data_IF_036491228016
#
_entry.id   IF_036491228016
#
_cell.length_a   1.000
_cell.length_b   1.000
_cell.length_c   1.000
_cell.angle_alpha   90.00
_cell.angle_beta   90.00
_cell.angle_gamma   90.00
#
_symmetry.space_group_name_H-M   'P 1'
#
loop_
_entity.id
_entity.type
_entity.pdbx_description
1 polymer ?
#
# COMPACT_ATOMS: atom_id res chain seq x y z
N UNK A 1 -87.42 43.08 8.99
CA UNK A 1 -86.41 43.69 7.81
C UNK A 1 -85.32 42.70 8.42
N UNK A 2 -84.69 42.09 7.30
CA UNK A 2 -84.21 40.86 6.82
C UNK A 2 -82.79 40.48 8.08
N UNK A 3 -82.84 39.18 8.10
CA UNK A 3 -81.82 38.56 8.56
C UNK A 3 -80.39 39.01 8.30
N UNK A 4 -79.13 39.12 8.76
CA UNK A 4 -77.41 39.60 8.32
C UNK A 4 -77.52 38.28 8.09
N UNK A 5 -77.12 37.86 6.58
CA UNK A 5 -76.06 36.64 6.10
C UNK A 5 -75.08 36.55 6.80
N UNK A 6 -74.77 35.67 7.56
CA UNK A 6 -73.59 35.29 7.88
C UNK A 6 -72.54 34.98 6.32
N UNK A 7 -71.88 36.11 5.62
CA UNK A 7 -71.06 35.45 4.91
C UNK A 7 -70.08 34.29 5.71
N UNK A 8 -70.07 33.09 4.88
CA UNK A 8 -69.22 32.19 4.94
C UNK A 8 -67.94 32.45 4.57
N UNK A 9 -67.24 33.15 4.83
CA UNK A 9 -65.80 33.50 4.51
C UNK A 9 -65.42 31.85 4.51
N UNK A 10 -65.57 31.24 3.24
CA UNK A 10 -64.93 30.24 2.19
C UNK A 10 -63.36 29.98 2.90
N UNK A 11 -62.94 29.13 3.31
CA UNK A 11 -61.41 29.11 3.04
C UNK A 11 -60.71 28.94 1.57
N UNK A 12 -60.62 30.25 0.91
CA UNK A 12 -60.29 31.02 -0.29
C UNK A 12 -58.81 30.55 -0.06
N UNK A 13 -58.23 29.47 -0.91
CA UNK A 13 -57.16 29.09 -0.96
C UNK A 13 -56.11 30.07 -1.24
N UNK A 14 -55.70 30.97 -0.93
CA UNK A 14 -55.14 32.48 -0.87
C UNK A 14 -53.57 31.78 -1.87
N UNK A 15 -53.74 31.65 -3.13
CA UNK A 15 -52.97 31.58 -4.06
C UNK A 15 -51.74 32.55 -3.71
N UNK A 16 -52.04 33.59 -3.77
CA UNK A 16 -51.16 34.56 -3.38
C UNK A 16 -50.19 34.70 -2.20
N UNK A 17 -50.88 34.14 -1.38
CA UNK A 17 -50.32 33.90 -0.37
C UNK A 17 -48.98 33.01 0.22
N UNK A 18 -49.85 31.32 -0.74
CA UNK A 18 -48.82 30.60 -1.11
C UNK A 18 -47.81 30.66 -1.70
N UNK A 19 -47.82 31.59 -3.19
CA UNK A 19 -46.53 31.91 -3.59
C UNK A 19 -45.52 33.53 -2.87
N UNK A 20 -46.02 34.33 -2.01
CA UNK A 20 -45.50 35.30 -1.16
C UNK A 20 -44.05 34.19 -0.21
N UNK A 21 -45.31 32.89 0.38
CA UNK A 21 -44.76 32.12 1.48
C UNK A 21 -43.56 31.47 0.54
N UNK A 22 -43.85 30.95 -0.27
CA UNK A 22 -42.63 29.93 -1.06
C UNK A 22 -41.54 30.52 -1.55
N UNK A 23 -42.07 32.47 -2.18
CA UNK A 23 -40.96 33.24 -2.31
C UNK A 23 -39.71 33.49 -1.20
N UNK A 24 -40.32 33.89 -0.13
CA UNK A 24 -40.32 34.42 1.27
C UNK A 24 -39.01 33.39 2.00
N UNK A 25 -39.59 31.31 1.78
CA UNK A 25 -39.01 30.12 2.43
C UNK A 25 -37.71 30.96 0.83
N UNK A 26 -37.84 30.39 -0.18
CA UNK A 26 -36.52 30.17 -1.23
C UNK A 26 -35.56 31.30 -0.90
N UNK A 27 -36.01 33.18 -0.20
CA UNK A 27 -35.06 33.95 0.14
C UNK A 27 -34.48 33.61 1.38
N UNK A 28 -34.97 32.92 1.91
CA UNK A 28 -34.34 32.67 3.39
C UNK A 28 -33.46 31.19 3.16
N UNK A 29 -33.90 30.34 1.86
CA UNK A 29 -32.59 29.22 1.49
C UNK A 29 -31.59 29.81 0.62
N UNK A 30 -32.00 30.88 0.09
CA UNK A 30 -30.87 31.88 -1.10
C UNK A 30 -29.76 32.29 0.49
N UNK A 31 -30.23 32.98 1.18
CA UNK A 31 -29.58 33.55 1.83
C UNK A 31 -28.75 32.72 2.66
N UNK A 32 -29.24 31.65 3.09
CA UNK A 32 -28.54 30.53 4.60
C UNK A 32 -27.63 29.80 2.99
N UNK A 33 -28.03 29.58 1.97
CA UNK A 33 -26.39 29.14 1.14
C UNK A 33 -26.01 29.99 0.93
N UNK A 34 -25.83 31.60 0.92
CA UNK A 34 -24.77 32.27 0.12
C UNK A 34 -24.32 32.60 2.18
N UNK A 35 -24.79 32.17 2.96
CA UNK A 35 -24.31 32.19 4.20
C UNK A 35 -22.98 30.92 4.75
N UNK A 36 -23.93 29.85 4.38
CA UNK A 36 -22.63 28.99 4.15
C UNK A 36 -21.67 28.58 3.26
N UNK A 37 -21.82 29.15 2.27
CA UNK A 37 -20.65 29.42 0.92
C UNK A 37 -19.81 30.26 1.21
N UNK A 38 -19.94 31.51 2.08
CA UNK A 38 -19.11 32.31 2.80
C UNK A 38 -18.26 31.69 4.14
N UNK A 39 -19.24 30.97 4.51
CA UNK A 39 -18.11 30.37 5.88
C UNK A 39 -17.35 29.55 5.13
N UNK A 40 -17.58 28.76 4.29
CA UNK A 40 -16.96 27.30 3.51
C UNK A 40 -15.72 28.18 3.12
N UNK A 41 -15.76 28.85 1.83
CA UNK A 41 -14.93 29.47 1.13
C UNK A 41 -13.79 30.69 1.65
N UNK A 42 -14.23 31.14 2.47
CA UNK A 42 -13.55 32.36 3.86
C UNK A 42 -13.05 31.89 4.89
N UNK A 43 -13.06 30.49 4.99
CA UNK A 43 -12.66 29.75 5.91
C UNK A 43 -13.00 30.40 7.66
N UNK A 44 -14.23 31.10 7.42
CA UNK A 44 -14.36 31.69 8.97
C UNK A 44 -15.12 30.72 10.03
N UNK A 45 -14.68 30.60 11.53
CA UNK A 45 -15.57 29.80 12.15
C UNK A 45 -17.16 29.80 12.16
N UNK A 46 -17.94 28.42 12.10
CA UNK A 46 -17.53 27.10 12.11
C UNK A 46 -17.21 26.36 11.21
N UNK A 47 -16.05 27.18 9.78
CA UNK A 47 -16.17 26.05 8.76
C UNK A 47 -15.27 25.13 8.95
N UNK A 48 -14.46 24.73 9.73
CA UNK A 48 -13.65 23.93 9.98
C UNK A 48 -14.33 22.32 10.71
N UNK A 49 -15.74 22.66 11.46
CA UNK A 49 -16.17 21.41 12.11
C UNK A 49 -17.52 21.28 10.68
N UNK A 50 -18.10 22.11 10.04
CA UNK A 50 -18.22 22.01 8.76
C UNK A 50 -17.78 20.85 7.77
N UNK A 51 -16.36 21.26 7.33
CA UNK A 51 -15.50 20.47 6.24
C UNK A 51 -15.49 19.37 7.61
N UNK A 52 -15.07 19.06 8.55
CA UNK A 52 -15.20 17.85 9.03
C UNK A 52 -16.43 16.70 9.10
N UNK A 53 -17.35 17.22 9.21
CA UNK A 53 -18.88 16.75 8.79
C UNK A 53 -19.03 16.41 8.23
N UNK A 54 -18.66 17.09 6.77
CA UNK A 54 -18.87 16.65 5.25
C UNK A 54 -17.67 15.38 4.93
N UNK A 55 -16.54 15.81 5.91
CA UNK A 55 -15.69 14.65 5.13
C UNK A 55 -15.38 13.36 6.05
N UNK A 56 -16.29 12.96 7.34
CA UNK A 56 -16.56 12.03 7.82
C UNK A 56 -18.15 11.51 7.06
N UNK A 57 -19.14 11.96 6.75
CA UNK A 57 -20.07 11.68 6.09
C UNK A 57 -19.69 11.08 4.90
N UNK A 58 -18.85 11.41 4.08
CA UNK A 58 -18.31 11.06 2.64
C UNK A 58 -17.40 9.82 2.95
N UNK A 59 -16.86 10.02 3.89
CA UNK A 59 -15.75 8.68 3.85
C UNK A 59 -17.17 7.28 4.55
N UNK A 60 -18.00 7.89 5.91
CA UNK A 60 -19.23 6.60 5.78
C UNK A 60 -19.32 6.44 4.80
N UNK A 61 -20.05 7.23 3.92
CA UNK A 61 -20.76 6.82 2.69
C UNK A 61 -20.15 5.86 1.81
N UNK A 62 -18.78 6.33 1.60
CA UNK A 62 -17.92 5.53 0.52
C UNK A 62 -17.29 3.99 1.44
N UNK A 63 -17.30 3.92 2.46
CA UNK A 63 -16.63 3.26 3.39
C UNK A 63 -18.14 1.79 3.20
N UNK A 64 -19.36 2.44 2.85
CA UNK A 64 -20.81 1.80 2.90
C UNK A 64 -21.02 1.49 1.59
N UNK A 65 -20.34 1.78 0.62
CA UNK A 65 -21.11 1.74 -0.86
C UNK A 65 -19.85 1.29 -1.61
N UNK A 66 -18.70 1.58 -1.70
CA UNK A 66 -17.41 1.04 -2.20
C UNK A 66 -16.81 -0.09 -1.90
N UNK A 67 -16.88 -0.03 -0.23
CA UNK A 67 -16.27 -1.45 0.81
C UNK A 67 -17.69 -1.95 1.21
N UNK A 68 -18.31 -2.29 0.51
CA UNK A 68 -19.29 -3.49 0.77
C UNK A 68 -19.32 -5.08 0.78
N UNK A 69 -18.20 -5.65 -0.36
CA UNK A 69 -17.76 -6.41 -0.60
C UNK A 69 -16.49 -6.64 -1.18
N UNK A 70 -15.76 -7.81 -0.69
CA UNK A 70 -14.63 -8.67 -1.21
C UNK A 70 -13.96 -8.19 -2.56
N UNK A 71 -15.53 -8.36 -3.71
CA UNK A 71 -14.65 -8.57 -4.93
C UNK A 71 -14.46 -6.96 -5.49
N UNK A 72 -15.10 -6.17 -4.75
CA UNK A 72 -14.94 -4.19 -4.95
C UNK A 72 -13.99 -3.66 -4.23
N UNK A 73 -12.87 -4.60 -3.23
CA UNK A 73 -11.52 -4.01 -2.80
C UNK A 73 -10.98 -4.01 -4.08
N UNK A 74 -9.72 -3.18 -3.50
CA UNK A 74 -8.65 -3.04 -4.05
C UNK A 74 -7.40 -4.19 -4.14
N UNK A 75 -7.95 -5.12 -3.64
CA UNK A 75 -7.05 -6.58 -3.42
C UNK A 75 -7.20 -7.32 -4.59
N UNK A 76 -8.50 -7.03 -5.45
CA UNK A 76 -8.40 -8.08 -6.44
C UNK A 76 -8.28 -6.94 -7.93
N UNK A 77 -8.42 -7.83 -8.74
CA UNK A 77 -7.58 -7.16 -10.29
C UNK A 77 -8.87 -8.09 -11.33
N UNK A 78 -8.88 -7.51 -12.78
CA UNK A 78 -9.50 -8.05 -13.86
C UNK A 78 -8.40 -9.39 -14.36
N UNK A 79 -8.61 -10.06 -14.39
CA UNK A 79 -8.04 -11.42 -15.26
C UNK A 79 -7.51 -11.49 -16.12
N UNK A 80 -6.09 -10.84 -16.74
CA UNK A 80 -5.61 -10.80 -18.07
C UNK A 80 -5.65 -12.35 -18.55
N UNK A 81 -5.55 -12.87 -17.82
CA UNK A 81 -5.02 -14.50 -18.37
C UNK A 81 -6.04 -15.35 -17.40
N UNK A 82 -6.53 -17.10 -18.78
CA UNK A 82 -6.89 -17.79 -17.79
C UNK A 82 -5.88 -18.98 -17.16
N UNK A 83 -4.74 -18.77 -17.07
CA UNK A 83 -3.52 -19.28 -17.05
C UNK A 83 -3.28 -18.91 -15.37
N UNK A 84 -3.04 -20.40 -14.79
CA UNK A 84 -2.77 -20.66 -13.44
C UNK A 84 -1.41 -21.26 -13.11
N UNK A 85 -0.65 -20.92 -11.82
CA UNK A 85 0.59 -21.98 -11.53
C UNK A 85 1.62 -21.46 -12.64
N UNK A 86 2.53 -22.50 -12.69
CA UNK A 86 4.01 -21.84 -13.36
C UNK A 86 3.66 -22.05 -14.56
N UNK A 87 3.73 -21.01 -15.87
CA UNK A 87 3.21 -21.35 -16.84
C UNK A 87 5.06 -21.20 -17.92
N UNK A 88 5.83 -21.00 -17.28
CA UNK A 88 7.21 -21.07 -17.92
C UNK A 88 8.50 -21.13 -16.55
N UNK A 89 9.17 -22.33 -17.10
CA UNK A 89 10.28 -22.83 -16.22
C UNK A 89 11.29 -23.43 -17.29
N UNK A 90 12.36 -22.33 -17.25
CA UNK A 90 13.46 -22.12 -17.96
C UNK A 90 14.93 -22.88 -16.74
N UNK A 91 14.68 -24.01 -16.76
CA UNK A 91 15.03 -24.85 -15.62
C UNK A 91 17.03 -24.56 -15.15
N UNK A 92 17.19 -24.51 -16.44
CA UNK A 92 18.89 -23.80 -16.46
C UNK A 92 19.35 -22.70 -16.40
N UNK A 93 18.40 -21.61 -16.57
CA UNK A 93 18.25 -20.39 -16.27
C UNK A 93 17.86 -20.02 -15.14
N UNK A 94 16.56 -20.40 -14.56
CA UNK A 94 15.93 -20.15 -13.47
C UNK A 94 16.92 -19.65 -11.97
N UNK A 95 16.85 -18.60 -11.35
CA UNK A 95 17.49 -19.01 -9.84
C UNK A 95 16.30 -20.05 -9.01
N UNK A 96 17.29 -21.42 -8.42
CA UNK A 96 16.54 -21.85 -7.44
C UNK A 96 16.55 -21.98 -6.28
N UNK A 97 15.47 -22.29 -5.75
CA UNK A 97 14.64 -22.28 -4.27
C UNK A 97 13.22 -22.31 -4.00
N UNK A 98 12.78 -21.46 -3.18
CA UNK A 98 11.61 -21.98 -3.03
C UNK A 98 11.04 -20.13 -3.00
N UNK A 99 9.97 -19.83 -3.77
CA UNK A 99 8.92 -18.79 -3.87
C UNK A 99 7.71 -18.32 -3.07
N UNK A 100 7.53 -17.33 -1.95
CA UNK A 100 6.85 -17.16 -0.74
C UNK A 100 6.56 -15.52 -1.29
N UNK A 101 5.09 -15.87 -0.86
CA UNK A 101 4.33 -14.66 -2.02
C UNK A 101 3.34 -14.41 -0.65
N UNK A 102 2.92 -13.06 -0.53
CA UNK A 102 1.19 -12.81 -0.01
C UNK A 102 0.33 -12.57 -0.90
N UNK A 103 -1.28 -12.98 -1.26
CA UNK A 103 -2.08 -12.61 -1.72
C UNK A 103 -3.38 -12.14 -1.16
N UNK A 104 -3.66 -10.97 -1.81
CA UNK A 104 -4.71 -10.13 -1.56
C UNK A 104 -6.26 -11.16 -1.24
N UNK A 105 -6.53 -12.10 -1.44
CA UNK A 105 -7.70 -12.71 -0.67
C UNK A 105 -7.97 -13.19 0.47
N UNK A 106 -6.66 -12.99 1.55
CA UNK A 106 -6.82 -12.86 2.76
C UNK A 106 -5.62 -12.78 3.40
N UNK A 107 -5.63 -12.88 4.45
CA UNK A 107 -4.48 -12.98 5.76
C UNK A 107 -3.61 -14.04 5.42
N UNK A 108 -3.25 -14.39 4.55
CA UNK A 108 -2.21 -15.45 4.37
C UNK A 108 -0.72 -15.45 3.35
N UNK A 109 0.01 -16.22 3.51
CA UNK A 109 1.04 -16.26 2.47
C UNK A 109 1.49 -17.67 1.97
N UNK A 110 2.11 -17.45 0.68
CA UNK A 110 1.72 -19.13 0.44
C UNK A 110 3.43 -19.44 -0.61
N UNK A 111 4.09 -20.50 -0.02
CA UNK A 111 5.27 -20.88 -0.49
C UNK A 111 5.18 -22.09 -1.25
N UNK A 112 6.13 -21.63 -2.41
CA UNK A 112 5.93 -22.74 -4.09
C UNK A 112 6.92 -23.00 -4.45
N UNK A 113 7.38 -24.43 -4.68
CA UNK A 113 8.34 -24.69 -5.13
C UNK A 113 8.55 -24.53 -6.79
N UNK A 114 9.66 -24.52 -7.58
CA UNK A 114 9.77 -24.18 -8.58
C UNK A 114 8.96 -24.36 -9.91
N UNK A 115 8.18 -25.34 -9.36
CA UNK A 115 7.05 -26.48 -10.28
C UNK A 115 5.46 -25.46 -9.91
N UNK A 116 5.68 -24.77 -8.99
CA UNK A 116 4.42 -23.99 -8.65
C UNK A 116 3.57 -25.00 -7.51
N UNK A 117 4.33 -25.72 -6.55
CA UNK A 117 3.70 -26.96 -6.17
C UNK A 117 3.58 -25.70 -4.52
N UNK A 118 2.59 -26.27 -3.78
CA UNK A 118 2.50 -25.38 -2.25
C UNK A 118 3.57 -26.37 -1.73
N UNK A 119 4.29 -25.63 -1.07
CA UNK A 119 5.64 -26.69 0.10
C UNK A 119 4.96 -26.25 1.55
N UNK A 120 4.10 -25.38 1.31
CA UNK A 120 4.08 -24.70 3.00
C UNK A 120 2.62 -23.03 2.85
N UNK A 121 1.69 -22.98 3.44
CA UNK A 121 0.81 -21.98 3.89
C UNK A 121 1.07 -21.37 4.92
N UNK A 122 0.90 -19.68 5.67
CA UNK A 122 0.40 -19.62 6.81
C UNK A 122 -0.58 -18.68 6.74
N UNK A 123 -1.22 -18.73 7.43
CA UNK A 123 -2.37 -17.91 7.90
C UNK A 123 -3.22 -17.53 9.39
N UNK A 124 -2.79 -15.93 9.35
CA UNK A 124 -3.60 -15.50 10.53
C UNK A 124 -4.37 -14.65 10.70
N UNK A 125 -5.41 -14.73 10.79
CA UNK A 125 -6.53 -13.73 10.46
C UNK A 125 -5.73 -12.45 11.37
N UNK A 126 -6.44 -11.26 11.29
CA UNK A 126 -5.82 -9.90 12.46
C UNK A 126 -6.64 -10.02 13.88
N UNK A 127 -7.76 -10.69 13.75
CA UNK A 127 -8.47 -10.81 14.88
C UNK A 127 -8.02 -11.52 15.94
N UNK A 128 -7.34 -12.57 15.67
CA UNK A 128 -6.19 -13.93 16.67
C UNK A 128 -5.85 -12.60 17.62
N UNK A 129 -5.10 -11.57 16.74
CA UNK A 129 -3.90 -10.67 17.34
C UNK A 129 -4.36 -9.36 17.94
N UNK A 130 -5.56 -8.58 17.68
CA UNK A 130 -5.95 -7.88 17.89
C UNK A 130 -6.63 -7.77 19.81
N UNK A 131 -6.37 -7.02 20.54
CA UNK A 131 -6.65 -6.89 21.65
C UNK A 131 -6.84 -5.24 21.59
N UNK A 132 -7.08 -4.70 22.92
CA UNK A 132 -7.42 -3.37 23.53
C UNK A 132 -5.96 -2.55 23.76
N UNK A 133 -4.86 -3.20 23.67
CA UNK A 133 -3.66 -2.42 23.52
C UNK A 133 -3.42 -1.72 21.43
N UNK A 134 -4.51 -2.06 20.80
CA UNK A 134 -4.35 -1.73 19.55
C UNK A 134 -5.10 0.00 19.25
N UNK A 135 -4.56 0.62 18.75
CA UNK A 135 -5.16 2.27 18.43
C UNK A 135 -6.01 1.66 17.58
N UNK A 136 -6.37 0.73 17.16
CA UNK A 136 -7.71 0.99 16.68
C UNK A 136 -8.65 -0.13 17.02
N UNK A 137 -9.49 0.13 17.47
CA UNK A 137 -10.61 -0.44 18.61
C UNK A 137 -11.77 -1.41 17.96
N UNK A 138 -12.22 -0.89 16.62
CA UNK A 138 -13.03 -1.29 16.24
C UNK A 138 -12.13 -1.76 14.46
N UNK A 139 -11.48 -3.05 14.46
CA UNK A 139 -10.81 -3.49 13.21
C UNK A 139 -12.17 -3.56 11.99
N UNK A 140 -11.76 -3.76 10.70
CA UNK A 140 -12.27 -4.31 9.96
C UNK A 140 -12.42 -5.64 9.77
N UNK A 141 -13.09 -6.40 9.00
CA UNK A 141 -13.51 -7.88 9.45
C UNK A 141 -12.34 -8.48 8.69
N UNK A 142 -11.89 -9.31 8.71
CA UNK A 142 -10.31 -10.53 8.69
C UNK A 142 -10.69 -10.36 7.04
N UNK A 143 -11.59 -10.23 6.34
CA UNK A 143 -12.32 -10.73 4.81
C UNK A 143 -11.70 -9.71 3.82
N UNK A 144 -11.52 -8.71 5.04
CA UNK A 144 -11.35 -6.75 3.98
C UNK A 144 -9.51 -6.83 4.44
N UNK A 145 -8.98 -7.51 4.89
CA UNK A 145 -7.63 -7.59 5.37
C UNK A 145 -6.52 -8.09 4.41
N UNK A 146 -5.39 -8.40 4.02
CA UNK A 146 -4.75 -9.18 3.75
C UNK A 146 -3.04 -8.96 4.31
N UNK A 147 -1.94 -9.78 4.47
CA UNK A 147 -0.65 -8.79 4.26
C UNK A 147 -0.06 -8.30 3.06
N UNK A 148 -0.29 -7.08 3.01
CA UNK A 148 0.85 -6.42 2.67
C UNK A 148 2.04 -6.90 2.03
N UNK A 149 3.56 -7.06 3.41
CA UNK A 149 4.17 -7.72 3.22
C UNK A 149 4.57 -8.84 4.06
N UNK A 150 4.80 -9.81 3.74
CA UNK A 150 5.46 -11.08 4.17
C UNK A 150 6.75 -11.88 3.75
N UNK A 151 7.73 -11.68 5.20
CA UNK A 151 9.19 -11.74 4.59
C UNK A 151 9.81 -12.97 5.94
N UNK A 152 9.83 -13.75 5.16
CA UNK A 152 10.53 -15.20 5.91
C UNK A 152 11.82 -14.79 6.80
N UNK A 153 11.92 -14.98 8.39
CA UNK A 153 13.25 -14.35 8.96
C UNK A 153 13.85 -15.81 9.28
N UNK A 154 15.63 -15.49 9.67
CA UNK A 154 16.29 -16.49 9.37
C UNK A 154 16.07 -17.72 10.02
N UNK A 155 15.17 -17.74 10.69
CA UNK A 155 14.50 -19.12 11.97
C UNK A 155 13.78 -20.13 10.73
N UNK A 156 13.00 -19.30 9.60
CA UNK A 156 12.21 -20.00 8.61
C UNK A 156 10.28 -19.27 9.29
N UNK A 157 10.52 -18.54 10.26
CA UNK A 157 9.53 -17.96 11.08
C UNK A 157 9.32 -16.82 10.20
N UNK A 158 7.45 -16.32 9.68
CA UNK A 158 7.10 -15.65 9.14
C UNK A 158 6.87 -14.12 9.94
N UNK A 159 7.29 -13.15 9.52
CA UNK A 159 6.77 -11.57 9.58
C UNK A 159 5.90 -11.40 9.02
N UNK A 160 4.72 -10.63 9.29
CA UNK A 160 3.91 -10.02 8.28
C UNK A 160 3.23 -8.61 8.93
N UNK A 161 2.87 -8.16 7.78
CA UNK A 161 2.00 -7.14 8.25
C UNK A 161 0.76 -6.83 7.52
N UNK A 162 -0.10 -6.23 8.11
CA UNK A 162 -1.54 -6.56 7.64
C UNK A 162 -1.85 -5.04 7.63
N UNK A 163 -2.77 -4.89 6.39
CA UNK A 163 -3.56 -4.21 6.11
C UNK A 163 -4.89 -3.75 5.57
N UNK A 164 -5.60 -3.50 5.87
CA UNK A 164 -6.95 -3.33 5.88
C UNK A 164 -7.56 -2.14 4.52
N UNK A 165 -8.56 -3.14 3.97
CA UNK A 165 -9.59 -2.03 2.97
C UNK A 165 -10.85 -1.04 3.77
N UNK A 166 -10.95 0.19 3.32
CA UNK A 166 -11.76 1.20 3.86
C UNK A 166 -11.90 1.72 5.16
N UNK A 167 -10.71 1.61 5.63
CA UNK A 167 -10.20 2.43 6.19
C UNK A 167 -8.90 3.02 6.57
N UNK A 168 -9.18 4.41 7.32
CA UNK A 168 -7.91 5.22 7.26
C UNK A 168 -7.88 5.13 8.79
N UNK A 169 -6.60 5.68 9.64
CA UNK A 169 -5.46 4.13 8.93
C UNK A 169 -5.93 3.46 7.95
N UNK A 170 -4.60 2.72 6.97
CA UNK A 170 -4.92 1.72 6.64
C UNK A 170 -4.10 0.98 7.19
N UNK A 171 -2.71 0.77 7.41
CA UNK A 171 -1.89 0.03 8.26
C UNK A 171 -2.40 -0.04 9.77
N UNK A 172 -2.34 -1.59 9.48
CA UNK A 172 -2.49 -2.18 10.97
C UNK A 172 -1.23 -2.70 11.64
N UNK A 173 -1.42 -3.79 12.76
CA UNK A 173 -0.37 -4.21 13.00
C UNK A 173 0.66 -5.11 12.22
N UNK A 174 2.12 -5.72 12.81
CA UNK A 174 2.62 -6.84 12.02
C UNK A 174 2.77 -7.74 13.27
N UNK A 175 3.01 -9.47 13.16
CA UNK A 175 3.38 -10.42 13.86
C UNK A 175 4.37 -10.91 13.39
N UNK A 176 5.27 -11.75 14.08
CA UNK A 176 5.85 -13.03 14.11
C UNK A 176 4.97 -14.20 13.98
N UNK A 177 5.18 -14.81 13.18
CA UNK A 177 3.99 -16.37 13.07
C UNK A 177 5.04 -17.44 12.93
N UNK A 178 4.78 -18.72 13.61
CA UNK A 178 5.74 -19.84 13.95
C UNK A 178 5.47 -20.63 12.34
N UNK A 179 6.05 -21.61 12.31
CA UNK A 179 5.88 -22.49 10.88
C UNK A 179 4.33 -22.73 10.97
N UNK A 180 3.56 -23.13 12.13
CA UNK A 180 2.17 -24.21 12.62
C UNK A 180 1.31 -22.74 12.45
N UNK A 181 1.55 -21.45 11.85
CA UNK A 181 0.73 -19.90 12.12
C UNK A 181 0.69 -19.67 13.32
N UNK A 182 1.24 -19.75 14.34
CA UNK A 182 0.97 -19.45 15.85
C UNK A 182 1.72 -18.38 16.05
N UNK A 183 1.53 -17.61 16.64
CA UNK A 183 1.72 -16.02 16.49
C UNK A 183 3.43 -16.39 18.39
N UNK A 184 3.86 -15.77 17.49
CA UNK A 184 5.02 -15.77 18.23
C UNK A 184 5.29 -14.16 19.38
N UNK A 185 5.32 -13.14 18.91
CA UNK A 185 5.07 -11.69 19.03
C UNK A 185 4.22 -10.89 17.86
N UNK A 186 3.34 -10.06 18.60
CA UNK A 186 2.63 -9.10 17.98
C UNK A 186 3.06 -7.49 18.52
N UNK A 187 2.62 -6.70 17.21
CA UNK A 187 2.97 -5.26 17.12
C UNK A 187 1.53 -4.38 16.88
N UNK A 188 1.09 -4.37 17.63
CA UNK A 188 -0.28 -3.45 17.09
C UNK A 188 -0.34 -2.08 16.90
N UNK A 189 0.88 -1.18 16.57
CA UNK A 189 0.96 -0.21 16.02
C UNK A 189 0.41 -0.40 15.07
N UNK A 190 -0.03 0.85 13.93
CA UNK A 190 -0.38 1.10 12.21
C UNK A 190 0.49 1.21 11.49
N UNK A 191 1.32 -0.02 11.64
CA UNK A 191 2.36 -0.49 10.35
C UNK A 191 1.94 -0.65 8.95
N UNK A 192 2.61 -0.29 7.97
CA UNK A 192 2.16 0.18 6.81
C UNK A 192 3.03 -0.36 5.84
N UNK A 193 2.46 -0.85 4.76
CA UNK A 193 3.20 -1.38 3.67
C UNK A 193 3.94 -2.34 3.46
N UNK A 194 5.50 -1.81 4.19
CA UNK A 194 6.67 -2.65 4.08
C UNK A 194 7.47 -2.24 5.52
N UNK A 195 8.81 -3.40 5.63
CA UNK A 195 9.52 -3.18 6.67
C UNK A 195 11.12 -3.84 6.17
N UNK A 196 12.35 -3.71 6.66
CA UNK A 196 13.05 -4.50 6.54
C UNK A 196 13.55 -5.27 7.72
N UNK A 197 14.06 -6.76 7.87
CA UNK A 197 14.87 -7.36 8.80
C UNK A 197 16.50 -7.47 8.79
N UNK A 198 16.55 -6.72 9.90
CA UNK A 198 18.29 -6.80 10.30
C UNK A 198 18.76 -7.93 10.51
N UNK A 199 19.74 -7.90 10.47
CA UNK A 199 20.83 -9.48 10.40
C UNK A 199 20.50 -9.48 11.83
N UNK A 200 20.85 -8.96 12.97
CA UNK A 200 20.63 -8.66 14.48
C UNK A 200 19.12 -8.90 14.41
N UNK A 201 18.31 -9.20 13.42
CA UNK A 201 16.89 -9.54 14.21
C UNK A 201 15.74 -8.17 14.16
N UNK A 202 16.50 -6.89 14.21
CA UNK A 202 15.57 -5.71 14.27
C UNK A 202 14.66 -6.06 13.07
N UNK A 203 13.52 -5.05 13.21
CA UNK A 203 12.84 -4.44 12.28
C UNK A 203 12.63 -2.82 12.25
N UNK A 204 13.09 -2.58 10.85
CA UNK A 204 12.47 -1.42 10.83
C UNK A 204 11.50 -1.66 10.05
N UNK A 205 10.45 -0.55 10.17
CA UNK A 205 9.27 -0.76 9.57
C UNK A 205 8.76 0.47 9.48
N UNK A 206 7.47 0.71 8.64
CA UNK A 206 6.64 2.18 8.67
C UNK A 206 5.27 2.19 9.72
N UNK A 207 4.98 3.37 9.98
CA UNK A 207 3.90 3.06 11.04
C UNK A 207 3.61 4.63 10.23
N UNK A 208 1.72 4.62 10.89
CA UNK A 208 1.24 5.68 10.12
C UNK A 208 0.14 6.55 11.34
N UNK A 209 0.09 8.04 11.40
CA UNK A 209 -0.70 8.41 12.83
C UNK A 209 -1.27 9.48 12.05
N UNK A 210 -2.56 9.85 12.39
CA UNK A 210 -3.01 11.69 12.20
C UNK A 210 -2.40 12.35 12.72
N UNK A 211 -1.78 13.00 12.61
CA UNK A 211 -1.12 14.52 13.04
C UNK A 211 -2.32 15.80 12.76
N UNK A 212 -2.21 16.86 13.66
CA UNK A 212 -2.58 18.36 13.85
C UNK A 212 -2.01 19.55 13.86
N UNK A 213 -0.82 18.74 14.07
CA UNK A 213 0.58 20.21 14.10
C UNK A 213 0.07 21.09 12.45
N UNK A 214 1.13 21.94 12.60
CA UNK A 214 0.94 23.00 11.25
C UNK A 214 2.83 23.47 11.30
N UNK A 215 3.35 23.57 10.09
CA UNK A 215 4.47 24.03 9.86
C UNK A 215 5.04 25.51 9.37
N UNK A 216 5.33 26.07 9.62
CA UNK A 216 5.76 27.71 9.05
C UNK A 216 6.24 27.31 7.60
N UNK A 217 5.66 28.07 7.12
CA UNK A 217 5.83 28.63 5.65
C UNK A 217 5.48 27.13 4.56
N UNK A 218 4.75 26.13 4.96
CA UNK A 218 4.67 25.34 4.12
C UNK A 218 2.77 25.03 4.84
N UNK A 219 2.12 26.16 3.81
CA UNK A 219 0.76 26.40 3.90
C UNK A 219 -0.19 25.30 3.70
N UNK A 220 0.52 24.45 2.54
CA UNK A 220 -0.17 22.90 1.94
C UNK A 220 -0.55 21.71 3.07
N UNK A 221 0.44 22.15 3.84
CA UNK A 221 0.62 20.91 5.18
C UNK A 221 -1.01 21.07 6.03
N UNK A 222 -1.77 20.99 5.86
CA UNK A 222 -3.06 20.87 6.38
C UNK A 222 -3.25 19.84 7.01
N UNK A 223 -3.77 19.80 8.38
CA UNK A 223 -4.44 19.28 9.37
C UNK A 223 -5.94 19.18 9.11
N UNK A 224 -6.11 17.83 9.54
CA UNK A 224 -5.68 16.61 10.18
C UNK A 224 -4.83 15.75 8.59
N UNK A 225 -3.63 15.26 8.88
CA UNK A 225 -2.83 14.83 7.77
C UNK A 225 -2.20 13.39 8.87
N UNK A 226 -2.28 12.56 7.70
CA UNK A 226 -1.47 10.95 8.17
C UNK A 226 -0.31 11.22 7.56
N UNK A 227 0.42 11.14 8.50
CA UNK A 227 2.12 10.97 8.55
C UNK A 227 2.71 9.72 9.12
N UNK A 228 3.54 9.53 7.78
CA UNK A 228 4.63 8.11 8.06
C UNK A 228 5.80 8.52 8.94
N UNK A 229 5.74 7.59 9.48
CA UNK A 229 7.06 7.26 10.58
C UNK A 229 7.54 6.30 10.38
N UNK A 230 9.18 6.14 10.73
CA UNK A 230 10.38 5.25 10.43
C UNK A 230 10.01 4.73 12.10
N UNK A 231 10.08 3.21 12.28
CA UNK A 231 10.12 2.73 13.60
C UNK A 231 11.05 1.20 13.35
N UNK A 232 12.13 1.28 14.78
CA UNK A 232 12.87 0.06 15.18
C UNK A 232 11.83 -0.84 15.92
N UNK A 233 11.93 -1.39 15.79
CA UNK A 233 11.22 -3.19 16.74
C UNK A 233 12.40 -3.98 17.25
N UNK A 234 12.53 -4.40 18.34
CA UNK A 234 13.48 -5.55 18.70
C UNK A 234 13.13 -6.76 17.90
N UNK A 235 14.00 -7.60 17.92
CA UNK A 235 13.41 -9.04 17.48
C UNK A 235 12.33 -9.79 17.92
N UNK A 236 11.64 -9.28 19.22
CA UNK A 236 10.46 -9.18 20.22
C UNK A 236 9.26 -8.76 20.09
N UNK A 237 9.32 -7.73 18.45
CA UNK A 237 8.40 -7.32 18.25
C UNK A 237 7.93 -6.04 19.29
N UNK A 238 8.87 -5.08 19.99
CA UNK A 238 9.00 -4.10 20.90
C UNK A 238 9.29 -2.77 20.34
N UNK A 239 8.68 -1.81 19.91
CA UNK A 239 9.79 -0.68 19.70
C UNK A 239 10.31 -0.05 19.97
N UNK A 240 11.51 0.22 19.64
CA UNK A 240 13.20 0.97 20.33
C UNK A 240 13.01 1.63 19.99
N UNK A 241 12.80 2.51 18.58
CA UNK A 241 12.99 3.83 17.69
C UNK A 241 11.19 4.30 16.91
N UNK A 242 11.25 5.57 16.80
CA UNK A 242 10.16 5.96 16.35
C UNK A 242 10.79 7.66 15.77
N UNK A 243 10.93 7.58 14.20
CA UNK A 243 11.41 8.70 13.60
C UNK A 243 10.17 9.64 12.72
N UNK A 244 9.46 10.60 12.97
CA UNK A 244 8.28 11.18 11.84
C UNK A 244 9.41 11.58 10.51
N UNK A 245 8.99 10.81 9.84
CA UNK A 245 9.60 11.27 8.50
C UNK A 245 9.22 12.28 7.45
N UNK A 246 8.16 13.51 7.72
CA UNK A 246 7.83 14.20 7.38
C UNK A 246 8.97 15.31 8.09
N UNK A 247 9.21 15.55 9.41
CA UNK A 247 9.78 15.87 10.33
C UNK A 247 11.23 15.94 9.68
N UNK A 248 11.66 15.07 9.53
CA UNK A 248 13.24 14.56 9.41
C UNK A 248 13.10 14.92 7.80
N UNK A 249 12.16 15.30 7.05
CA UNK A 249 12.36 15.93 6.06
C UNK A 249 12.51 17.44 5.93
N UNK A 250 11.64 18.14 6.52
CA UNK A 250 11.31 19.48 6.56
C UNK A 250 12.75 19.82 7.61
N UNK A 251 12.97 19.37 8.27
CA UNK A 251 14.58 19.74 9.32
C UNK A 251 15.93 19.46 7.80
N UNK A 252 15.13 18.95 6.69
CA UNK A 252 16.71 18.58 6.21
C UNK A 252 17.10 19.77 5.04
N UNK A 253 18.24 19.76 4.71
CA UNK A 253 18.09 20.34 3.08
C UNK A 253 17.49 20.09 2.26
N UNK A 254 16.67 19.10 2.16
CA UNK A 254 15.81 18.53 1.19
C UNK A 254 14.04 19.02 1.34
N UNK A 255 14.42 20.03 2.40
CA UNK A 255 12.22 19.91 2.58
C UNK A 255 11.63 20.56 1.66
N UNK A 256 12.09 21.11 0.58
CA UNK A 256 11.42 21.91 -0.71
C UNK A 256 10.97 20.97 -1.54
N UNK A 257 11.70 19.71 -1.23
CA UNK A 257 11.40 18.55 -1.82
C UNK A 257 9.64 17.95 -1.75
N UNK A 258 9.29 18.84 -0.41
CA UNK A 258 7.55 18.44 -0.06
C UNK A 258 6.85 19.59 -0.85
N UNK A 259 7.58 20.37 -1.39
CA UNK A 259 6.73 21.33 -2.86
C UNK A 259 6.15 20.61 -3.96
N UNK A 260 6.95 19.43 -4.06
CA UNK A 260 6.65 18.64 -5.23
C UNK A 260 4.88 18.02 -4.69
N UNK A 261 4.28 17.99 -3.62
CA UNK A 261 3.20 17.11 -3.32
C UNK A 261 2.21 17.30 -4.19
N UNK A 262 1.56 16.28 -4.97
CA UNK A 262 0.14 16.81 -6.12
C UNK A 262 -0.48 16.98 -5.32
N UNK A 263 -1.76 17.94 -5.45
CA UNK A 263 -3.17 17.92 -5.13
C UNK A 263 -3.91 17.47 -4.26
N UNK A 264 -4.01 16.03 -5.09
CA UNK A 264 -4.76 14.65 -4.20
C UNK A 264 -4.05 14.62 -3.22
N UNK A 265 -2.63 14.46 -2.79
CA UNK A 265 -2.42 14.06 -1.65
C UNK A 265 -2.24 14.55 -0.68
N UNK A 266 -2.81 16.18 -0.29
CA UNK A 266 -2.91 16.84 1.02
C UNK A 266 -2.75 16.06 1.95
N UNK A 267 -4.25 15.31 2.01
CA UNK A 267 -4.05 14.48 3.62
C UNK A 267 -3.25 13.00 3.82
N UNK A 268 -2.26 12.87 2.60
CA UNK A 268 -1.18 11.66 2.57
C UNK A 268 -0.20 11.40 1.91
N UNK A 269 0.99 12.73 2.28
CA UNK A 269 1.76 13.55 1.36
C UNK A 269 2.89 12.79 0.77
N UNK A 270 3.67 12.47 2.09
CA UNK A 270 4.55 11.29 1.53
C UNK A 270 3.99 9.80 1.04
N UNK A 271 3.38 9.22 1.35
CA UNK A 271 2.80 7.93 0.92
C UNK A 271 3.55 6.85 1.14
N UNK A 272 4.31 7.18 2.18
CA UNK A 272 5.75 6.16 1.94
C UNK A 272 5.15 4.81 1.56
N UNK A 273 5.79 3.78 0.95
CA UNK A 273 5.44 2.64 0.46
C UNK A 273 6.58 2.12 0.69
N UNK A 274 7.97 2.00 1.26
CA UNK A 274 8.89 1.16 0.95
C UNK A 274 9.95 1.54 2.34
N UNK A 275 9.95 0.27 3.47
CA UNK A 275 11.83 1.37 3.85
C UNK A 275 12.48 0.13 4.09
N UNK A 276 13.52 0.36 3.16
CA UNK A 276 14.62 -0.53 3.00
C UNK A 276 16.13 -0.38 3.81
N UNK A 277 16.36 -1.21 4.78
CA UNK A 277 17.31 -0.96 5.35
C UNK A 277 18.85 -0.71 4.50
N UNK A 278 19.55 0.14 4.71
CA UNK A 278 21.12 0.16 4.26
C UNK A 278 21.94 -1.17 5.15
N UNK A 279 22.42 -2.27 4.39
CA UNK A 279 23.36 -3.30 5.06
C UNK A 279 24.96 -3.05 5.20
N UNK A 280 25.53 -3.46 5.71
CA UNK A 280 26.73 -2.94 6.19
C UNK A 280 27.13 -3.40 4.39
N UNK A 281 27.46 -4.45 3.82
CA UNK A 281 27.34 -4.56 2.55
C UNK A 281 27.03 -3.82 1.43
N UNK A 282 25.69 -3.01 1.36
CA UNK A 282 25.17 -1.80 0.94
C UNK A 282 25.97 -1.05 1.15
N UNK A 283 26.33 -0.52 2.37
CA UNK A 283 26.78 0.80 2.12
C UNK A 283 28.35 0.56 2.13
N UNK A 284 29.19 -0.47 1.81
CA UNK A 284 30.16 -0.46 1.07
C UNK A 284 30.26 0.53 -0.52
N UNK A 285 29.55 0.28 -0.70
CA UNK A 285 29.36 1.00 -2.66
C UNK A 285 28.04 1.96 -2.31
N UNK A 286 27.50 2.42 -1.34
CA UNK A 286 26.58 3.47 -1.24
C UNK A 286 26.95 4.77 -0.28
N UNK A 287 27.34 5.67 -1.26
CA UNK A 287 27.63 6.58 -0.92
C UNK A 287 26.56 7.72 -0.36
N UNK A 288 25.53 7.44 -0.42
CA UNK A 288 23.96 7.77 0.08
C UNK A 288 23.94 8.18 1.08
N UNK A 289 24.30 6.77 1.78
CA UNK A 289 23.78 6.90 3.59
C UNK A 289 25.11 5.76 3.90
N UNK A 290 24.63 5.61 4.97
CA UNK A 290 25.75 4.51 5.96
C UNK A 290 24.63 3.34 6.39
N UNK A 291 25.33 2.26 6.71
CA UNK A 291 24.82 1.33 7.04
C UNK A 291 23.53 1.15 9.04
N UNK A 292 22.27 1.05 9.10
CA UNK A 292 21.50 1.58 9.92
C UNK A 292 20.75 2.48 9.62
N UNK A 293 21.08 3.34 8.34
CA UNK A 293 20.10 3.95 7.80
C UNK A 293 19.10 3.43 6.74
N UNK A 294 18.57 4.07 6.15
CA UNK A 294 17.16 4.10 5.60
C UNK A 294 16.44 4.24 4.37
N UNK A 295 16.21 3.44 3.27
CA UNK A 295 15.91 4.29 1.88
C UNK A 295 14.62 4.50 2.09
N UNK A 296 13.59 5.05 1.85
CA UNK A 296 12.55 5.46 1.96
C UNK A 296 11.80 5.79 0.53
N UNK A 297 10.69 5.06 -0.82
CA UNK A 297 10.30 6.02 -1.16
C UNK A 297 8.70 6.55 -1.08
N UNK A 298 8.68 7.98 -1.07
CA UNK A 298 7.63 8.92 -1.37
C UNK A 298 6.66 8.66 -2.45
N UNK A 299 6.21 7.92 -2.85
CA UNK A 299 5.28 6.91 -3.66
C UNK A 299 4.61 8.84 -4.61
N UNK A 300 3.66 9.25 -3.97
CA UNK A 300 3.27 10.33 -4.53
C UNK A 300 3.83 11.76 -5.43
N UNK A 301 5.08 11.72 -4.25
CA UNK A 301 6.12 12.96 -4.48
C UNK A 301 7.00 12.77 -5.54
N UNK A 302 7.10 11.36 -6.17
CA UNK A 302 8.07 10.62 -7.00
C UNK A 302 9.45 10.55 -6.67
N UNK A 303 9.61 10.15 -5.27
CA UNK A 303 10.56 10.88 -4.11
C UNK A 303 11.58 9.58 -4.06
N UNK A 304 12.92 9.33 -3.87
CA UNK A 304 13.40 8.44 -3.35
C UNK A 304 14.35 9.20 -2.12
N UNK A 305 14.69 8.66 -1.09
CA UNK A 305 15.36 9.57 -0.03
C UNK A 305 15.98 8.82 1.08
N UNK A 306 16.83 8.89 2.01
CA UNK A 306 17.88 8.35 2.69
C UNK A 306 17.38 9.15 4.26
N UNK A 307 17.01 8.22 4.59
CA UNK A 307 16.90 8.74 6.61
C UNK A 307 17.80 8.17 7.23
N UNK A 308 18.55 8.98 7.91
CA UNK A 308 19.80 8.63 9.00
C UNK A 308 19.41 8.22 10.30
N UNK A 309 18.78 7.50 10.57
CA UNK A 309 18.46 6.97 11.67
C UNK A 309 18.40 7.46 13.00
N UNK A 310 19.88 7.88 13.51
CA UNK A 310 20.32 7.99 14.19
C UNK A 310 19.92 10.01 14.43
N UNK A 311 20.85 10.57 13.22
CA UNK A 311 20.09 12.17 12.73
C UNK A 311 19.02 12.22 13.28
N UNK A 312 18.50 11.65 12.77
CA UNK A 312 16.40 11.78 12.64
C UNK A 312 16.20 12.76 11.35
N UNK A 313 17.25 12.79 10.52
CA UNK A 313 17.09 13.55 9.27
C UNK A 313 17.25 12.74 7.73
N UNK A 314 16.41 13.32 6.80
CA UNK A 314 16.96 13.13 5.39
C UNK A 314 18.12 13.80 5.10
N UNK A 315 19.34 13.00 4.73
CA UNK A 315 20.60 13.20 4.55
C UNK A 315 20.96 13.00 3.28
N UNK A 316 19.86 12.69 1.97
CA UNK A 316 20.31 12.55 0.67
C UNK A 316 18.47 12.28 0.27
N UNK A 317 18.15 12.79 -0.96
CA UNK A 317 16.99 12.72 -1.64
C UNK A 317 17.14 12.76 -3.34
N UNK A 318 16.47 12.32 -3.95
CA UNK A 318 16.55 12.50 -5.64
C UNK A 318 15.02 12.44 -6.11
N UNK A 319 14.36 12.84 -7.05
CA UNK A 319 13.42 12.92 -8.03
C UNK A 319 13.95 11.97 -9.53
N UNK A 320 13.81 11.27 -10.15
CA UNK A 320 14.11 10.83 -10.95
C UNK A 320 13.17 10.83 -12.67
N UNK A 321 12.65 9.83 -13.43
CA UNK A 321 12.34 9.49 -14.89
C UNK A 321 11.23 8.97 -14.59
N UNK A 322 10.56 8.39 -12.81
CA UNK A 322 9.82 7.44 -12.66
C UNK A 322 8.98 7.91 -12.32
N UNK A 323 7.39 7.25 -12.26
CA UNK A 323 6.00 7.76 -11.42
C UNK A 323 5.43 6.68 -10.59
N UNK A 324 5.14 7.24 -9.40
CA UNK A 324 4.42 6.07 -8.39
C UNK A 324 5.46 4.74 -8.20
N UNK A 325 6.28 5.30 -7.89
CA UNK A 325 7.47 4.02 -7.85
C UNK A 325 7.63 3.48 -6.68
N UNK A 326 7.68 2.06 -6.20
CA UNK A 326 7.87 1.49 -5.31
C UNK A 326 9.18 0.48 -5.34
N UNK A 327 9.00 0.34 -3.74
CA UNK A 327 10.37 -0.89 -3.56
C UNK A 327 12.06 -0.27 -4.24
N UNK A 328 12.30 1.08 -3.97
CA UNK A 328 13.91 1.11 -4.03
C UNK A 328 14.83 -0.07 -2.88
N UNK A 329 15.35 -0.59 -4.10
CA UNK A 329 16.48 -1.78 -3.29
C UNK A 329 17.89 -1.13 -3.71
N UNK A 330 18.88 -0.72 -2.14
CA UNK A 330 20.28 -0.83 -2.66
C UNK A 330 20.73 -1.98 -3.15
N UNK A 331 21.48 -2.40 -3.94
CA UNK A 331 22.37 -3.66 -4.18
C UNK A 331 23.75 -3.38 -3.75
N UNK A 332 24.43 -4.54 -4.16
CA UNK A 332 26.16 -4.60 -3.49
C UNK A 332 27.09 -3.63 -4.47
N UNK A 333 26.50 -3.15 -5.60
CA UNK A 333 27.27 -1.88 -6.50
C UNK A 333 27.12 -1.03 -6.13
N UNK A 334 26.36 -0.47 -5.00
CA UNK A 334 25.66 0.72 -5.13
C UNK A 334 24.26 1.39 -5.98
N UNK A 335 24.05 1.00 -6.93
CA UNK A 335 22.81 1.15 -7.29
C UNK A 335 21.88 0.96 -6.43
N UNK A 336 20.64 1.49 -7.04
CA UNK A 336 19.89 1.23 -6.63
C UNK A 336 18.16 0.74 -8.08
N UNK A 337 17.89 -0.54 -7.15
CA UNK A 337 16.98 -1.11 -8.12
C UNK A 337 15.28 -0.81 -7.76
N UNK A 338 14.11 -0.31 -8.84
CA UNK A 338 13.25 0.63 -8.62
C UNK A 338 12.16 -0.36 -9.07
N UNK A 339 10.81 -0.55 -9.06
CA UNK A 339 9.45 -0.52 -9.38
C UNK A 339 9.13 0.90 -9.76
N UNK A 340 9.09 0.87 -10.88
CA UNK A 340 8.46 1.82 -11.45
C UNK A 340 6.90 1.65 -12.41
N UNK A 341 5.98 1.72 -11.32
CA UNK A 341 4.67 1.62 -11.56
C UNK A 341 4.16 2.13 -13.33
N UNK A 342 4.08 3.41 -13.23
CA UNK A 342 3.49 4.03 -14.45
C UNK A 342 4.81 4.85 -15.73
N UNK A 343 5.99 4.99 -15.31
CA UNK A 343 7.09 5.58 -16.15
C UNK A 343 7.01 5.08 -17.45
N UNK A 344 6.56 3.72 -18.09
CA UNK A 344 6.40 3.14 -19.56
C UNK A 344 5.58 4.21 -20.03
N UNK A 345 5.75 5.15 -20.82
CA UNK A 345 5.32 5.85 -21.49
C UNK A 345 4.95 5.82 -22.85
N UNK A 346 5.65 5.17 -23.73
CA UNK A 346 5.93 5.17 -25.21
C UNK A 346 5.42 4.18 -25.90
N UNK A 347 4.95 2.82 -25.07
CA UNK A 347 4.04 2.05 -25.63
C UNK A 347 3.16 1.63 -24.91
N UNK A 348 1.68 2.04 -24.68
CA UNK A 348 0.36 1.49 -24.72
C UNK A 348 0.08 0.34 -24.74
N UNK A 349 0.57 -0.51 -25.22
CA UNK A 349 0.38 -1.78 -25.76
C UNK A 349 1.00 -2.54 -24.64
N UNK A 350 2.09 -1.86 -24.43
CA UNK A 350 3.32 -2.90 -23.55
C UNK A 350 2.96 -3.23 -22.08
N UNK A 351 2.02 -2.14 -22.18
CA UNK A 351 1.77 -2.05 -20.19
C UNK A 351 2.91 -0.05 -19.86
N UNK A 352 2.65 -0.37 -18.71
CA UNK A 352 2.61 1.41 -17.65
C UNK A 352 4.32 0.76 -17.19
N UNK A 353 4.36 -0.47 -16.65
CA UNK A 353 5.08 -0.93 -15.95
C UNK A 353 6.32 -0.83 -16.75
N UNK A 354 7.65 -0.63 -15.44
CA UNK A 354 9.33 -1.29 -15.48
C UNK A 354 9.83 -1.64 -14.41
N UNK A 355 11.14 -1.71 -14.37
CA UNK A 355 12.03 -2.16 -13.11
C UNK A 355 13.23 -1.27 -13.65
N UNK A 356 13.64 -0.24 -13.12
CA UNK A 356 14.80 0.47 -13.30
C UNK A 356 16.12 0.14 -12.65
N UNK A 357 17.14 0.03 -12.82
CA UNK A 357 18.61 0.32 -12.20
C UNK A 357 18.93 1.24 -12.09
N UNK A 358 19.08 2.16 -11.31
CA UNK A 358 19.92 3.71 -11.11
C UNK A 358 21.33 3.77 -10.46
N UNK A 359 21.94 4.34 -10.68
CA UNK A 359 23.26 5.15 -10.55
C UNK A 359 22.96 6.22 -9.68
N UNK A 360 22.77 6.11 -8.15
CA UNK A 360 22.31 7.19 -7.28
C UNK A 360 23.19 8.40 -7.58
N UNK A 361 24.43 8.47 -7.68
CA UNK A 361 25.41 9.84 -8.22
C UNK A 361 25.05 10.15 -9.29
N UNK A 362 24.76 9.58 -10.46
CA UNK A 362 24.66 9.93 -11.73
C UNK A 362 23.05 10.67 -11.79
N UNK A 363 22.57 9.83 -11.26
CA UNK A 363 20.63 9.50 -11.62
C UNK A 363 20.85 8.93 -12.74
N UNK A 364 21.59 8.01 -13.31
CA UNK A 364 21.42 7.96 -14.45
C UNK A 364 21.21 5.86 -14.41
N UNK A 365 19.75 5.55 -15.86
CA UNK A 365 19.63 4.69 -15.79
C UNK A 365 20.64 3.32 -16.63
N UNK A 366 20.85 2.58 -15.61
CA UNK A 366 22.12 1.88 -15.58
C UNK A 366 21.29 0.38 -16.53
N UNK A 367 20.51 -0.12 -16.01
CA UNK A 367 19.62 -0.96 -16.39
C UNK A 367 17.90 -0.65 -16.64
N UNK A 368 17.05 -1.05 -17.44
CA UNK A 368 15.56 -1.22 -17.84
C UNK A 368 15.19 -2.65 -17.94
N UNK A 369 14.12 -3.08 -17.07
CA UNK A 369 13.21 -4.37 -18.09
C UNK A 369 12.05 -3.38 -17.76
N UNK A 370 11.37 -3.23 -19.68
CA UNK A 370 10.03 -3.18 -19.35
C UNK A 370 9.15 -4.25 -20.23
N UNK A 371 7.69 -4.17 -20.11
CA UNK A 371 6.72 -4.60 -20.83
C UNK A 371 6.93 -4.74 -22.15
N UNK A 372 6.41 -5.41 -23.31
CA UNK A 372 6.01 -5.61 -24.64
C UNK A 372 4.82 -5.96 -24.72
N UNK A 373 4.00 -5.88 -26.17
CA UNK A 373 2.73 -6.00 -26.51
C UNK A 373 2.61 -7.26 -26.61
N UNK A 374 3.51 -8.60 -26.60
CA UNK A 374 3.35 -9.87 -26.34
C UNK A 374 3.47 -10.28 -24.81
N UNK A 375 4.26 -9.39 -24.18
CA UNK A 375 4.75 -10.14 -22.66
C UNK A 375 4.66 -8.71 -22.31
N UNK A 376 2.91 -7.92 -21.93
CA UNK A 376 2.55 -6.65 -21.47
C UNK A 376 2.75 -7.14 -19.74
N UNK A 377 3.25 -5.76 -19.75
CA UNK A 377 3.75 -5.19 -18.08
C UNK A 377 3.13 -4.22 -17.21
N UNK A 378 1.96 -4.92 -16.58
CA UNK A 378 1.57 -3.47 -15.91
C UNK A 378 0.84 -3.43 -14.23
N UNK A 379 1.65 -2.85 -13.61
CA UNK A 379 0.99 -2.98 -12.26
C UNK A 379 0.85 -1.40 -11.63
N UNK A 380 -0.08 -0.63 -11.76
CA UNK A 380 -0.23 0.33 -11.81
C UNK A 380 -0.15 1.50 -10.28
N UNK A 381 -0.36 0.30 -9.08
CA UNK A 381 0.63 0.36 -7.65
C UNK A 381 1.02 -0.65 -7.48
N UNK A 382 1.25 -0.40 -5.92
CA UNK A 382 2.24 -1.77 -5.86
C UNK A 382 3.22 -2.33 -6.23
N UNK A 383 3.57 -3.77 -6.01
CA UNK A 383 4.45 -4.29 -6.36
C UNK A 383 5.97 -4.19 -5.84
N UNK A 384 6.98 -4.99 -6.57
CA UNK A 384 8.45 -5.11 -6.42
C UNK A 384 9.03 -6.30 -6.92
N UNK A 385 10.07 -5.97 -6.90
CA UNK A 385 11.28 -6.35 -7.33
C UNK A 385 12.80 -7.46 -6.44
N UNK A 386 13.08 -8.37 -7.06
CA UNK A 386 14.18 -8.96 -5.76
C UNK A 386 15.12 -9.17 -7.08
N UNK A 387 16.59 -8.32 -6.94
CA UNK A 387 17.98 -9.21 -8.07
C UNK A 387 18.37 -10.22 -6.92
N UNK A 388 19.00 -11.54 -8.10
CA UNK A 388 18.57 -12.94 -7.16
C UNK A 388 20.04 -13.03 -7.74
N UNK A 389 20.72 -13.84 -6.77
CA UNK A 389 22.28 -14.14 -6.94
C UNK A 389 23.05 -14.66 -8.05
N UNK A 390 22.13 -15.18 -9.31
CA UNK A 390 22.29 -15.14 -10.28
C UNK A 390 22.68 -14.51 -11.27
N UNK A 391 22.06 -12.96 -11.05
CA UNK A 391 22.03 -11.73 -11.66
C UNK A 391 20.33 -11.61 -12.18
N UNK A 392 19.83 -12.55 -12.25
CA UNK A 392 18.32 -12.33 -12.68
C UNK A 392 17.29 -11.38 -11.90
N UNK A 393 16.18 -11.02 -12.11
CA UNK A 393 15.43 -10.22 -11.34
C UNK A 393 13.80 -11.21 -10.80
N UNK A 394 13.69 -11.28 -9.90
CA UNK A 394 12.21 -11.76 -9.59
C UNK A 394 11.26 -10.58 -9.47
N UNK A 395 10.18 -10.04 -10.39
CA UNK A 395 8.95 -9.65 -10.27
C UNK A 395 7.65 -9.60 -10.19
N UNK A 396 7.05 -8.80 -9.01
CA UNK A 396 6.24 -9.09 -8.73
C UNK A 396 4.63 -7.98 -9.42
N UNK A 397 4.28 -8.57 -10.65
CA UNK A 397 3.49 -7.95 -11.11
C UNK A 397 1.94 -7.15 -10.05
N UNK A 398 1.84 -6.83 -9.41
CA UNK A 398 1.04 -6.98 -8.31
C UNK A 398 -0.50 -7.13 -8.76
N UNK A 399 -1.27 -6.20 -9.69
CA UNK A 399 -2.49 -5.68 -10.40
C UNK A 399 -2.74 -6.99 -11.29
N UNK A 400 -1.67 -7.79 -11.57
CA UNK A 400 -1.70 -8.80 -12.84
C UNK A 400 -1.79 -10.29 -11.82
N UNK A 401 -1.50 -10.16 -10.61
CA UNK A 401 -1.59 -11.43 -9.89
C UNK A 401 -0.53 -12.65 -10.01
N UNK A 402 0.57 -12.21 -10.63
CA UNK A 402 1.91 -12.48 -11.76
C UNK A 402 2.93 -12.46 -10.51
N UNK A 403 4.05 -13.49 -10.75
CA UNK A 403 5.18 -13.64 -10.80
C UNK A 403 6.02 -14.35 -11.77
N UNK A 404 7.02 -12.92 -12.23
CA UNK A 404 7.80 -13.47 -13.10
C UNK A 404 9.43 -13.22 -13.09
N UNK A 405 10.67 -14.41 -13.57
CA UNK A 405 11.94 -13.97 -13.34
C UNK A 405 12.65 -13.51 -15.17
N UNK A 406 13.19 -12.49 -14.76
CA UNK A 406 14.15 -12.11 -15.62
C UNK A 406 15.76 -11.96 -15.84
N UNK A 407 16.42 -12.57 -16.90
CA UNK A 407 17.71 -12.70 -17.38
C UNK A 407 18.21 -11.02 -17.26
N UNK A 408 19.35 -10.67 -17.12
CA UNK A 408 19.89 -9.23 -17.23
C UNK A 408 19.59 -8.59 -18.95
N UNK A 409 19.25 -9.97 -19.70
CA UNK A 409 18.59 -9.54 -21.22
C UNK A 409 17.40 -9.30 -21.53
N UNK A 410 16.36 -9.69 -20.34
CA UNK A 410 14.91 -9.50 -20.02
C UNK A 410 14.11 -10.24 -20.75
N UNK A 411 14.65 -11.93 -20.80
CA UNK A 411 14.41 -13.17 -21.11
C UNK A 411 13.83 -13.52 -19.79
N UNK A 412 12.15 -13.61 -19.85
CA UNK A 412 11.46 -14.10 -18.85
C UNK A 412 11.30 -15.40 -19.20
N UNK A 413 12.28 -16.17 -18.14
CA UNK A 413 12.77 -17.70 -17.55
C UNK A 413 12.17 -18.62 -16.54
N UNK A 414 11.05 -17.58 -15.92
CA UNK A 414 9.95 -18.48 -14.75
C UNK A 414 8.77 -17.14 -14.93
N UNK A 415 7.97 -17.98 -14.75
CA UNK A 415 6.45 -17.32 -14.47
C UNK A 415 5.19 -18.03 -14.07
N UNK A 416 4.61 -17.33 -12.69
CA UNK A 416 3.70 -17.79 -12.13
C UNK A 416 2.55 -16.87 -11.97
N UNK A 417 1.37 -17.54 -12.25
CA UNK A 417 0.04 -16.92 -12.02
C UNK A 417 -0.69 -17.69 -10.62
N UNK A 418 -1.21 -16.70 -9.70
CA UNK A 418 -1.84 -16.66 -8.38
C UNK A 418 -2.87 -17.67 -9.06
N UNK A 419 -3.27 -19.13 -8.41
CA UNK A 419 -4.20 -19.82 -9.09
C UNK A 419 -5.63 -19.52 -8.48
N UNK A 420 -6.29 -18.52 -7.72
CA UNK A 420 -7.17 -18.19 -6.87
C UNK A 420 -8.08 -17.02 -8.23
N UNK A 421 -9.31 -17.42 -8.26
CA UNK A 421 -10.44 -16.54 -9.16
C UNK A 421 -11.10 -16.42 -8.76
N UNK A 422 -11.95 -15.45 -9.00
CA UNK A 422 -13.30 -15.03 -8.25
C UNK A 422 -14.56 -14.21 -9.56
N UNK A 423 -15.51 -14.43 -9.78
CA UNK A 423 -16.77 -13.63 -10.60
C UNK A 423 -16.81 -12.58 -10.34
N UNK A 424 -16.15 -11.55 -10.89
CA UNK A 424 -16.35 -10.37 -11.18
C UNK A 424 -18.37 -10.35 -11.10
N UNK A 425 -18.64 -9.23 -10.26
CA UNK A 425 -19.94 -8.93 -9.81
C UNK A 425 -20.73 -8.06 -10.32
N UNK A 426 -19.67 -6.81 -11.11
CA UNK A 426 -20.24 -5.89 -12.16
C UNK A 426 -19.63 -6.32 -13.27
N UNK A 427 -19.28 -7.13 -13.78
CA UNK A 427 -18.88 -7.98 -15.74
C UNK A 427 -19.21 -9.08 -15.16
N UNK A 428 -20.08 -9.33 -15.85
CA UNK A 428 -20.38 -11.25 -16.14
C UNK A 428 -19.83 -11.68 -16.99
N UNK A 429 -19.40 -13.01 -16.28
CA UNK A 429 -18.14 -13.56 -17.19
C UNK A 429 -17.02 -12.99 -17.48
N UNK A 430 -16.52 -12.16 -16.54
CA UNK A 430 -14.97 -12.23 -16.20
C UNK A 430 -14.67 -12.46 -14.77
N UNK A 431 -13.55 -12.87 -14.93
CA UNK A 431 -12.88 -13.51 -13.49
C UNK A 431 -11.81 -12.21 -13.10
N UNK A 432 -11.59 -11.98 -11.55
CA UNK A 432 -10.71 -11.65 -10.70
C UNK A 432 -9.79 -12.81 -10.40
N UNK A 433 -8.87 -11.67 -10.44
CA UNK A 433 -7.70 -12.30 -9.52
C UNK A 433 -7.30 -11.31 -8.49
N UNK A 434 -6.23 -12.07 -7.40
CA UNK A 434 -6.25 -11.62 -6.21
C UNK A 434 -4.77 -10.83 -6.74
N UNK A 435 -4.90 -9.61 -5.99
CA UNK A 435 -3.17 -8.93 -6.12
C UNK A 435 -2.21 -9.71 -5.62
N UNK A 436 -0.66 -9.75 -6.08
CA UNK A 436 0.03 -10.23 -5.19
C UNK A 436 0.92 -9.11 -4.64
N UNK A 437 1.05 -8.92 -3.20
CA UNK A 437 1.00 -7.55 -3.09
C UNK A 437 2.98 -7.13 -2.80
N UNK A 438 3.64 -8.86 -2.26
CA UNK A 438 4.69 -8.62 -2.28
C UNK A 438 5.73 -10.52 -2.27
N UNK A 439 6.68 -10.66 -3.32
CA UNK A 439 7.08 -12.11 -3.17
C UNK A 439 8.84 -11.80 -2.51
N UNK A 440 9.73 -13.31 -2.38
CA UNK A 440 10.62 -13.33 -1.83
C UNK A 440 10.76 -14.53 -2.70
N UNK A 441 12.09 -15.12 -3.70
CA UNK A 441 12.51 -15.75 -3.42
C UNK A 441 14.15 -16.09 -2.98
N UNK A 442 13.30 -17.44 -1.84
CA UNK A 442 14.33 -17.30 -0.74
C UNK A 442 15.42 -18.99 -1.38
N UNK A 443 16.91 -18.52 -1.71
CA UNK A 443 17.53 -19.48 -2.56
C UNK A 443 18.59 -20.08 -1.46
N UNK A 444 18.39 -19.18 -0.11
CA UNK A 444 19.59 -19.41 1.23
C UNK A 444 19.10 -21.09 1.88
N UNK A 445 19.89 -21.02 3.04
CA UNK A 445 19.54 -22.10 4.07
C UNK A 445 17.77 -21.70 4.23
N UNK A 446 16.82 -21.02 4.62
CA UNK A 446 15.61 -21.25 4.81
C UNK A 446 14.98 -21.71 3.84
N UNK A 447 15.63 -22.05 2.98
CA UNK A 447 14.51 -23.15 1.63
C UNK A 447 14.53 -24.46 2.30
N UNK A 448 15.71 -24.68 2.98
CA UNK A 448 15.90 -26.25 3.50
C UNK A 448 14.92 -26.44 4.65
N UNK A 449 14.36 -25.51 5.49
CA UNK A 449 13.22 -25.37 6.52
C UNK A 449 12.15 -26.21 6.05
N UNK A 450 11.76 -26.27 4.55
CA UNK A 450 10.60 -26.27 4.12
C UNK A 450 10.68 -27.60 2.73
N UNK A 451 11.74 -28.34 2.75
CA UNK A 451 11.78 -28.58 1.83
C UNK A 451 11.60 -30.51 1.85
N UNK A 452 11.47 -30.59 2.95
CA UNK A 452 10.79 -32.58 3.56
C UNK A 452 9.67 -31.89 3.75
N UNK A 453 8.67 -31.06 3.68
CA UNK A 453 7.47 -31.00 4.71
C UNK A 453 6.55 -31.85 3.53
N UNK A 454 5.84 -32.78 3.50
CA UNK A 454 4.72 -33.48 2.80
C UNK A 454 3.76 -32.22 3.61
N UNK A 455 3.37 -31.52 2.70
CA UNK A 455 2.00 -30.16 3.11
C UNK A 455 1.12 -30.79 2.50
N UNK A 456 -0.11 -31.11 3.08
CA UNK A 456 -1.34 -30.84 2.56
C UNK A 456 -2.08 -30.08 2.86
N UNK A 457 -2.46 -29.06 1.56
CA UNK A 457 -3.40 -27.76 1.40
C UNK A 457 -4.43 -28.05 2.47
N UNK A 458 -4.75 -27.03 3.02
CA UNK A 458 -6.29 -26.63 3.51
C UNK A 458 -7.09 -25.70 2.74
N UNK A 459 -8.17 -26.75 2.61
CA UNK A 459 -9.05 -26.48 1.77
C UNK A 459 -9.99 -25.15 1.97
N UNK A 460 -9.61 -24.11 0.90
CA UNK A 460 -9.99 -22.84 0.99
C UNK A 460 -11.32 -22.58 2.06
N UNK A 461 -12.49 -23.36 2.29
CA UNK A 461 -13.63 -23.89 2.82
C UNK A 461 -13.07 -24.28 4.54
N UNK A 462 -12.20 -24.45 4.79
CA UNK A 462 -11.78 -24.72 6.28
C UNK A 462 -12.02 -25.97 6.27
N UNK A 463 -12.96 -27.19 5.64
CA UNK A 463 -13.18 -28.51 5.66
C UNK A 463 -11.62 -29.32 5.56
N UNK A 464 -11.08 -30.21 6.56
CA UNK A 464 -10.14 -30.81 6.06
C UNK A 464 -11.02 -32.36 5.51
N UNK A 465 -10.16 -32.53 4.48
CA UNK A 465 -10.35 -34.10 3.73
C UNK A 465 -9.50 -35.45 4.60
#
# INVERSE_FOLDING_TARGET
MPAPQQTDESAENNRGDKIFFAAFMTGVAAISFGIGAFVILAEVPPYQSMKNAWRAGTALWEQRTKYSSVERLDFWSPARTEETGVTINKADKTQKGLTLYSSGDGPHAVLVDMDGNIVHEWRMPFSEIHDETSPIPNPQKDDFMHWHTAKMAPDGDLIVQYTAAGDTPYGYGMAKIDQDSKPVWKYLGTAHHDFSIAPDGRIYALTQEFRFNTYDNRKQLTPPRLDDFAVILSPEGKEIKRVSILDALINSSYANMVDFAPYFSNEDVLHTNTIQLITEEAAENFEQGKAGDVVLSFRDLGIIAVLDMDAEKVVWATRGPWLGQHDPDVLPNGDILLFDNQGQLADPDAGQSRVLQIDPATNGITWEYKGTAEHRFDSNIRADQQRLPNGNTLITESSGGRLFEVTPEGEIVWEYHNPIRRDDPDNPGQKLIPVVSQAERISDERAALYSDTNFTPTSPDGEKQ
#
